data_IF_130885256884
#
_entry.id   IF_130885256884
#
_cell.length_a   1.000
_cell.length_b   1.000
_cell.length_c   1.000
_cell.angle_alpha   90.00
_cell.angle_beta   90.00
_cell.angle_gamma   90.00
#
_symmetry.space_group_name_H-M   'P 1'
#
loop_
_entity.id
_entity.type
_entity.pdbx_description
1 polymer ?
#
# COMPACT_ATOMS: atom_id res chain seq x y z
N UNK A 1 -41.68 0.36 -16.53
CA UNK A 1 -41.02 1.51 -17.71
C UNK A 1 -41.12 3.09 -16.58
N UNK A 2 -40.30 3.67 -15.77
CA UNK A 2 -39.95 4.93 -15.47
C UNK A 2 -39.04 4.98 -15.10
N UNK A 3 -38.54 6.29 -15.35
CA UNK A 3 -37.11 7.16 -15.16
C UNK A 3 -36.36 7.26 -13.89
N UNK A 4 -35.47 7.50 -13.94
CA UNK A 4 -34.99 8.50 -12.58
C UNK A 4 -34.87 9.75 -12.11
N UNK A 5 -34.86 10.41 -11.02
CA UNK A 5 -34.47 11.60 -11.20
C UNK A 5 -33.38 11.68 -10.91
N UNK A 6 -32.35 12.88 -11.04
CA UNK A 6 -31.27 13.38 -10.96
C UNK A 6 -30.77 14.03 -9.79
N UNK A 7 -30.12 14.42 -9.58
CA UNK A 7 -28.84 15.38 -8.83
C UNK A 7 -28.98 15.77 -7.38
N UNK A 8 -27.43 15.60 -7.50
CA UNK A 8 -26.59 16.46 -6.69
C UNK A 8 -27.16 17.74 -6.04
N UNK A 9 -27.03 17.85 -4.73
CA UNK A 9 -26.82 19.07 -3.85
C UNK A 9 -27.29 19.08 -2.57
N UNK A 10 -26.34 19.39 -1.67
CA UNK A 10 -26.88 19.56 -0.42
C UNK A 10 -25.51 19.54 0.15
N UNK A 11 -24.70 20.54 0.55
CA UNK A 11 -24.03 20.91 1.35
C UNK A 11 -24.79 21.49 2.20
N UNK A 12 -24.92 20.76 3.43
CA UNK A 12 -25.08 21.58 5.24
C UNK A 12 -24.11 21.65 5.55
N UNK A 13 -23.61 23.53 6.24
CA UNK A 13 -23.73 23.84 7.36
C UNK A 13 -22.28 23.18 8.29
N UNK A 14 -20.96 22.91 7.73
CA UNK A 14 -20.38 23.14 8.85
C UNK A 14 -19.60 24.33 10.13
N UNK A 15 -19.42 23.68 11.26
CA UNK A 15 -19.40 24.13 12.15
C UNK A 15 -17.85 25.08 12.33
N UNK A 16 -18.00 26.48 12.43
CA UNK A 16 -16.70 27.50 12.62
C UNK A 16 -16.36 27.82 13.83
N UNK A 17 -15.11 27.19 13.77
CA UNK A 17 -14.05 27.42 14.97
C UNK A 17 -13.15 28.81 14.70
N UNK A 18 -13.49 29.53 15.48
CA UNK A 18 -12.91 31.04 15.17
C UNK A 18 -11.66 30.64 15.78
N UNK A 19 -10.88 31.62 14.46
CA UNK A 19 -9.31 31.98 15.37
C UNK A 19 -9.22 33.34 14.41
N UNK A 20 -8.88 34.71 15.91
CA UNK A 20 -8.42 35.38 16.12
C UNK A 20 -8.21 36.76 14.69
N UNK A 21 -9.10 37.27 14.58
CA UNK A 21 -8.25 39.06 14.36
C UNK A 21 -7.11 39.13 13.55
N UNK A 22 -7.82 40.43 12.42
CA UNK A 22 -7.67 41.57 12.19
C UNK A 22 -8.37 42.16 11.48
N UNK A 23 -9.04 43.18 11.66
CA UNK A 23 -9.72 44.24 10.39
C UNK A 23 -9.06 44.97 9.82
N UNK A 24 -9.36 45.41 8.37
CA UNK A 24 -8.87 46.44 7.99
C UNK A 24 -10.05 46.87 7.60
N UNK A 25 -10.81 48.23 7.83
CA UNK A 25 -11.59 48.82 7.43
C UNK A 25 -11.48 49.58 6.28
N UNK A 26 -12.58 49.72 5.05
CA UNK A 26 -12.77 50.47 3.77
C UNK A 26 -14.02 51.61 3.69
N UNK A 27 -13.33 52.87 3.86
CA UNK A 27 -14.91 53.66 3.79
C UNK A 27 -14.55 54.17 1.91
N UNK A 28 -15.37 53.47 1.49
CA UNK A 28 -16.09 54.17 0.55
C UNK A 28 -17.49 54.39 0.24
N UNK A 29 -17.69 55.66 -0.27
CA UNK A 29 -18.98 56.66 -0.32
C UNK A 29 -19.74 55.43 -1.28
N UNK A 30 -21.22 55.88 -1.17
CA UNK A 30 -22.71 55.39 -2.24
C UNK A 30 -22.82 56.31 -3.07
N UNK A 31 -22.86 56.10 -4.34
CA UNK A 31 -24.02 56.70 -5.43
C UNK A 31 -25.43 55.59 -5.51
N UNK A 32 -26.20 56.81 -6.19
CA UNK A 32 -27.28 56.13 -6.26
C UNK A 32 -27.36 55.22 -7.46
N UNK A 33 -28.47 53.90 -7.51
CA UNK A 33 -28.81 53.10 -8.30
C UNK A 33 -27.79 52.13 -8.85
N UNK A 34 -27.86 51.26 -8.29
CA UNK A 34 -27.01 50.02 -8.72
C UNK A 34 -26.83 48.50 -7.89
N UNK A 35 -27.53 47.59 -8.19
CA UNK A 35 -27.67 46.48 -7.13
C UNK A 35 -26.46 45.95 -6.42
N UNK A 36 -26.18 46.02 -5.58
CA UNK A 36 -25.05 45.08 -4.56
C UNK A 36 -24.75 44.13 -5.19
N UNK A 37 -23.30 43.96 -5.53
CA UNK A 37 -23.04 42.44 -5.94
C UNK A 37 -22.88 41.82 -4.56
N UNK A 38 -23.26 40.81 -4.32
CA UNK A 38 -23.15 40.15 -3.26
C UNK A 38 -21.87 39.64 -3.06
N UNK A 39 -21.79 39.42 -1.65
CA UNK A 39 -20.26 38.92 -1.39
C UNK A 39 -19.74 37.26 -2.93
N UNK A 40 -18.89 37.51 -3.01
CA UNK A 40 -18.08 36.42 -4.24
C UNK A 40 -17.40 35.97 -3.15
N UNK A 41 -18.19 34.81 -2.59
CA UNK A 41 -17.37 34.03 -1.87
C UNK A 41 -16.73 33.02 -2.93
N UNK A 42 -15.59 33.69 -3.03
CA UNK A 42 -14.71 32.40 -3.94
C UNK A 42 -13.35 32.03 -2.68
N UNK A 43 -14.17 30.78 -2.05
CA UNK A 43 -13.33 29.89 -1.85
C UNK A 43 -13.85 28.55 -1.87
N UNK A 44 -13.75 28.49 -3.58
CA UNK A 44 -13.52 26.74 -3.56
C UNK A 44 -12.43 26.60 -3.23
N UNK A 45 -11.90 25.43 -2.30
CA UNK A 45 -11.13 24.94 -2.02
C UNK A 45 -10.75 24.09 -3.30
N UNK A 46 -10.00 24.16 -4.23
CA UNK A 46 -9.95 23.31 -4.69
C UNK A 46 -8.46 22.19 -4.19
N UNK A 47 -9.20 21.48 -3.95
CA UNK A 47 -8.35 20.06 -3.46
C UNK A 47 -6.75 19.96 -3.80
N UNK A 48 -6.30 20.39 -3.08
CA UNK A 48 -4.34 20.14 -3.94
C UNK A 48 -4.70 18.60 -3.97
N UNK A 49 -4.54 18.36 -5.56
CA UNK A 49 -4.87 16.73 -5.66
C UNK A 49 -3.27 16.58 -5.43
N UNK A 50 -2.52 15.40 -5.32
CA UNK A 50 -1.65 15.40 -4.44
C UNK A 50 -0.83 14.12 -5.74
N UNK A 51 -0.05 14.36 -7.03
CA UNK A 51 0.20 13.74 -8.24
C UNK A 51 1.44 12.79 -7.94
N UNK A 52 0.96 11.57 -7.75
CA UNK A 52 1.39 10.78 -7.76
C UNK A 52 1.78 9.22 -9.00
N UNK A 53 3.11 9.39 -9.09
CA UNK A 53 3.79 8.21 -10.90
C UNK A 53 3.70 7.33 -9.91
N UNK A 54 3.00 5.69 -10.65
CA UNK A 54 3.71 4.68 -10.13
C UNK A 54 4.59 4.38 -11.40
N UNK A 55 5.84 4.19 -11.33
CA UNK A 55 6.63 3.29 -12.38
C UNK A 55 6.85 2.11 -11.93
N UNK A 56 6.24 1.33 -12.97
CA UNK A 56 5.69 -0.33 -13.27
C UNK A 56 4.25 -0.90 -12.53
N UNK A 57 4.19 -0.87 -13.73
CA UNK A 57 2.32 -1.78 -13.55
C UNK A 57 2.12 -3.08 -13.40
N UNK A 58 3.13 -3.79 -13.00
CA UNK A 58 3.54 -4.95 -12.61
C UNK A 58 2.13 -5.30 -11.45
N UNK A 59 2.34 -6.54 -10.78
CA UNK A 59 1.01 -6.59 -9.86
C UNK A 59 0.78 -6.24 -8.68
N UNK A 60 2.16 -5.74 -8.24
CA UNK A 60 2.56 -4.66 -7.12
C UNK A 60 1.99 -3.46 -7.99
N UNK A 61 2.52 -2.49 -8.79
CA UNK A 61 2.05 -1.50 -9.05
C UNK A 61 0.61 -1.38 -9.20
N UNK A 62 -0.15 -2.54 -10.16
CA UNK A 62 -1.08 -2.24 -9.85
C UNK A 62 -2.71 -2.58 -8.27
N UNK A 63 -1.54 -3.44 -7.70
CA UNK A 63 -2.17 -3.35 -6.23
C UNK A 63 -2.25 -2.16 -5.40
N UNK A 64 -1.81 -1.45 -5.71
CA UNK A 64 -1.30 -0.32 -5.31
C UNK A 64 -2.23 1.02 -6.21
N UNK A 65 -2.01 0.89 -7.03
CA UNK A 65 -2.85 1.64 -8.01
C UNK A 65 -4.38 1.35 -7.54
N UNK A 66 -5.18 -0.19 -7.80
CA UNK A 66 -6.26 -0.25 -7.27
C UNK A 66 -6.97 -0.22 -5.71
N UNK A 67 -5.74 0.46 -4.52
CA UNK A 67 -6.25 0.69 -3.25
C UNK A 67 -6.28 2.47 -3.47
N UNK A 68 -5.77 2.85 -4.39
CA UNK A 68 -5.23 4.33 -4.51
C UNK A 68 -6.63 5.11 -5.29
N UNK A 69 -6.99 4.35 -6.13
CA UNK A 69 -7.71 4.48 -7.02
C UNK A 69 -9.17 4.88 -5.94
N UNK A 70 -9.25 4.58 -4.91
CA UNK A 70 -10.73 4.75 -4.19
C UNK A 70 -10.22 6.55 -2.65
N UNK A 71 -9.27 6.55 -3.27
CA UNK A 71 -9.02 7.57 -2.20
C UNK A 71 -9.13 8.90 -3.20
N UNK A 72 -10.24 9.99 -3.44
CA UNK A 72 -10.16 11.18 -4.36
C UNK A 72 -8.94 11.99 -3.66
N UNK A 73 -8.57 12.32 -3.08
CA UNK A 73 -7.31 13.23 -2.83
C UNK A 73 -6.05 13.05 -4.08
N UNK A 74 -5.76 11.90 -4.53
CA UNK A 74 -5.04 11.36 -5.15
C UNK A 74 -4.75 11.39 -7.01
N UNK A 75 -4.26 11.77 -7.60
CA UNK A 75 -3.86 11.88 -9.02
C UNK A 75 -2.64 10.57 -9.54
N UNK A 76 -3.25 9.70 -9.89
CA UNK A 76 -2.83 8.44 -9.97
C UNK A 76 -2.02 8.41 -11.30
N UNK A 77 -0.84 8.41 -11.63
CA UNK A 77 -0.42 8.03 -13.22
C UNK A 77 0.71 6.74 -13.24
N UNK A 78 0.53 6.28 -14.58
CA UNK A 78 1.34 4.86 -14.61
C UNK A 78 2.31 4.93 -15.51
N UNK A 79 3.35 4.10 -15.73
CA UNK A 79 4.04 3.91 -16.41
C UNK A 79 4.45 2.59 -16.38
N UNK A 80 4.19 1.64 -18.01
CA UNK A 80 4.29 0.39 -17.67
C UNK A 80 4.92 0.22 -18.85
N UNK A 81 5.90 -0.25 -19.29
CA UNK A 81 6.74 -0.44 -20.38
C UNK A 81 6.27 -1.20 -21.36
N UNK A 82 5.44 -2.34 -20.77
CA UNK A 82 4.83 -3.33 -21.79
C UNK A 82 3.10 -2.88 -22.08
N UNK A 83 3.32 -3.66 -23.66
CA UNK A 83 1.87 -2.78 -24.61
C UNK A 83 0.91 -3.82 -23.66
N UNK A 84 1.10 -5.11 -23.55
CA UNK A 84 0.47 -5.60 -23.38
C UNK A 84 -0.11 -5.34 -21.61
N UNK A 85 0.36 -5.36 -20.88
CA UNK A 85 -0.08 -4.85 -19.74
C UNK A 85 -0.75 -3.98 -19.59
N UNK A 86 -0.26 -2.02 -20.43
CA UNK A 86 -0.94 -1.42 -20.65
C UNK A 86 -1.86 -1.21 -21.45
N UNK A 87 -2.48 -2.58 -22.33
CA UNK A 87 -4.00 -2.42 -22.91
C UNK A 87 -4.59 -3.15 -21.38
N UNK A 88 -4.19 -4.22 -20.83
CA UNK A 88 -5.04 -4.81 -19.77
C UNK A 88 -5.31 -3.76 -18.72
N UNK A 89 -4.33 -2.76 -18.55
CA UNK A 89 -4.31 -1.71 -17.23
C UNK A 89 -5.68 -0.60 -17.86
N UNK A 90 -5.71 -0.08 -19.30
CA UNK A 90 -6.30 0.50 -19.43
C UNK A 90 -7.69 0.56 -19.54
N UNK A 91 -8.18 -1.51 -19.98
CA UNK A 91 -9.29 -1.84 -19.47
C UNK A 91 -10.08 -1.77 -18.18
N UNK A 92 -8.96 -2.21 -17.27
CA UNK A 92 -9.61 -2.36 -16.16
C UNK A 92 -9.37 -1.13 -15.36
N UNK A 93 -8.76 0.04 -15.98
CA UNK A 93 -8.60 1.28 -15.22
C UNK A 93 -8.61 2.56 -15.82
N UNK A 94 -9.85 2.61 -16.43
CA UNK A 94 -10.18 3.55 -17.52
C UNK A 94 -9.92 4.53 -17.74
N UNK A 95 -9.77 5.53 -15.98
CA UNK A 95 -9.82 6.58 -16.03
C UNK A 95 -8.42 7.05 -15.59
N UNK A 96 -7.25 5.81 -15.39
CA UNK A 96 -6.02 6.34 -15.36
C UNK A 96 -4.89 6.63 -16.42
N UNK A 97 -3.91 7.75 -16.30
CA UNK A 97 -3.35 8.31 -17.52
C UNK A 97 -2.18 6.55 -17.37
N UNK A 98 -1.93 6.17 -18.67
CA UNK A 98 -0.99 5.14 -19.11
C UNK A 98 0.72 6.08 -19.74
N UNK A 99 1.40 5.57 -19.66
CA UNK A 99 2.39 6.04 -20.19
C UNK A 99 3.84 4.98 -20.35
N UNK A 100 3.82 4.97 -21.97
CA UNK A 100 4.57 3.93 -21.81
C UNK A 100 6.58 4.01 -21.33
N UNK A 101 6.98 4.97 -21.23
CA UNK A 101 8.29 5.72 -20.82
C UNK A 101 8.42 6.73 -19.35
N UNK A 102 9.28 6.65 -18.44
CA UNK A 102 9.34 7.43 -17.30
C UNK A 102 9.09 8.91 -17.30
N UNK A 103 9.37 9.73 -19.06
CA UNK A 103 9.24 10.88 -18.95
C UNK A 103 8.11 11.47 -19.26
N UNK A 104 7.09 10.27 -19.67
CA UNK A 104 5.98 10.14 -20.94
C UNK A 104 5.09 11.33 -19.75
N UNK A 105 4.73 11.77 -18.15
CA UNK A 105 4.09 12.05 -17.31
C UNK A 105 4.61 13.72 -17.68
N UNK A 106 6.16 13.97 -17.28
CA UNK A 106 6.64 15.25 -17.57
C UNK A 106 6.28 16.13 -18.68
N UNK A 107 6.44 15.08 -20.05
CA UNK A 107 6.37 15.59 -21.42
C UNK A 107 4.59 15.50 -21.61
N UNK A 108 3.77 15.63 -21.06
CA UNK A 108 2.48 15.98 -21.01
C UNK A 108 2.65 16.86 -19.84
N UNK A 109 3.31 17.63 -19.20
CA UNK A 109 3.32 18.79 -18.60
C UNK A 109 2.60 18.45 -17.38
N UNK A 110 2.12 16.96 -16.75
CA UNK A 110 1.89 16.98 -15.09
C UNK A 110 3.10 17.21 -14.25
N UNK A 111 2.41 18.13 -13.11
CA UNK A 111 3.23 17.96 -12.07
C UNK A 111 3.23 17.12 -11.13
N UNK A 112 4.42 16.41 -10.99
CA UNK A 112 4.55 14.85 -9.98
C UNK A 112 5.20 15.27 -8.25
N UNK A 113 4.53 15.14 -7.60
CA UNK A 113 4.71 15.12 -5.87
C UNK A 113 5.39 13.87 -5.29
N UNK A 114 5.15 12.93 -5.89
CA UNK A 114 5.85 11.37 -5.89
C UNK A 114 5.74 10.69 -6.73
N UNK A 115 7.36 9.72 -7.09
CA UNK A 115 7.30 8.48 -7.91
C UNK A 115 6.82 7.65 -6.77
N UNK A 116 5.92 6.63 -7.27
CA UNK A 116 6.16 5.05 -6.53
C UNK A 116 6.84 4.04 -7.74
N UNK A 117 7.81 3.78 -6.85
CA UNK A 117 8.66 2.69 -7.66
C UNK A 117 8.45 1.00 -6.80
N UNK A 118 7.57 0.90 -8.61
CA UNK A 118 6.83 -0.84 -8.24
C UNK A 118 7.65 -1.96 -9.43
N UNK A 119 8.65 -1.04 -10.21
CA UNK A 119 9.71 -1.95 -10.57
C UNK A 119 10.63 -3.03 -9.45
N UNK A 120 10.92 -4.05 -10.72
CA UNK A 120 12.38 -5.03 -9.71
C UNK A 120 13.22 -4.48 -9.31
N UNK A 121 13.82 -4.75 -8.34
CA UNK A 121 15.17 -4.18 -8.08
C UNK A 121 16.17 -4.23 -8.96
N UNK A 122 16.42 -4.97 -9.60
CA UNK A 122 17.46 -4.47 -10.81
C UNK A 122 17.33 -3.66 -11.76
N UNK A 123 16.12 -3.37 -12.10
CA UNK A 123 15.76 -2.41 -13.05
C UNK A 123 15.86 -0.90 -11.92
N UNK A 124 15.52 -0.72 -11.05
CA UNK A 124 15.12 0.47 -10.51
C UNK A 124 16.18 1.40 -10.59
N UNK A 125 17.44 1.33 -10.40
CA UNK A 125 18.56 2.41 -10.86
C UNK A 125 18.63 3.25 -12.14
N UNK A 126 18.37 2.11 -13.18
CA UNK A 126 18.03 2.02 -14.46
C UNK A 126 16.68 3.63 -14.52
N UNK A 127 15.81 3.07 -13.78
CA UNK A 127 14.53 3.78 -14.15
C UNK A 127 15.06 5.03 -13.44
N UNK A 128 15.38 5.25 -12.22
CA UNK A 128 15.65 6.92 -11.86
C UNK A 128 17.00 7.38 -12.73
N UNK A 129 18.06 7.08 -13.06
CA UNK A 129 18.31 7.56 -14.17
C UNK A 129 18.16 8.21 -15.10
N UNK A 130 16.52 7.54 -15.53
CA UNK A 130 15.94 8.72 -16.50
C UNK A 130 14.36 9.29 -16.03
N UNK A 131 14.70 9.62 -14.84
CA UNK A 131 13.93 10.75 -14.23
C UNK A 131 14.27 12.09 -15.10
N UNK A 132 13.57 12.84 -15.36
CA UNK A 132 13.68 14.13 -15.95
C UNK A 132 14.45 14.97 -14.86
N UNK A 133 15.00 16.34 -15.73
CA UNK A 133 16.04 16.39 -14.64
C UNK A 133 15.15 17.45 -13.32
N UNK A 134 13.66 17.96 -13.69
CA UNK A 134 13.42 19.06 -13.16
C UNK A 134 12.47 18.16 -12.18
N UNK A 135 12.87 16.72 -11.95
CA UNK A 135 11.80 15.53 -11.07
C UNK A 135 12.83 15.24 -9.66
N UNK A 136 14.29 15.61 -10.08
CA UNK A 136 14.75 15.17 -9.22
C UNK A 136 15.05 14.76 -7.73
N UNK A 137 14.34 16.20 -7.36
CA UNK A 137 14.11 16.56 -6.01
C UNK A 137 12.69 16.01 -5.70
N UNK A 138 12.15 15.09 -6.82
CA UNK A 138 11.09 14.89 -6.19
C UNK A 138 10.91 13.07 -5.01
N UNK A 139 9.98 13.20 -4.15
CA UNK A 139 9.58 11.88 -2.92
C UNK A 139 9.54 10.99 -3.95
N UNK A 140 10.90 9.64 -3.94
CA UNK A 140 10.83 8.34 -4.12
C UNK A 140 10.46 7.57 -3.11
N UNK A 141 8.78 6.63 -2.99
CA UNK A 141 8.35 5.97 -2.59
C UNK A 141 8.99 4.59 -3.48
N UNK A 142 10.13 3.79 -2.66
CA UNK A 142 10.35 2.47 -3.40
C UNK A 142 9.68 1.04 -2.40
N UNK A 143 9.13 0.35 -3.38
CA UNK A 143 8.68 -0.90 -3.00
C UNK A 143 9.35 -1.94 -3.77
N UNK A 144 11.11 -1.62 -4.00
CA UNK A 144 11.73 -2.96 -4.11
C UNK A 144 12.58 -3.61 -2.90
N UNK A 145 12.16 -4.60 -3.24
CA UNK A 145 13.47 -5.44 -1.91
C UNK A 145 14.72 -5.56 -2.07
N UNK A 146 15.51 -5.22 -1.29
CA UNK A 146 16.23 -5.30 -1.38
C UNK A 146 17.56 -3.96 -0.96
N UNK A 147 16.75 -3.38 -2.14
CA UNK A 147 17.27 -1.55 -2.76
C UNK A 147 17.53 -1.01 -1.45
N UNK A 148 19.20 -0.61 -0.50
CA UNK A 148 18.78 0.47 0.28
C UNK A 148 18.44 1.86 0.08
N UNK A 149 17.91 2.72 1.15
CA UNK A 149 17.65 3.93 0.84
C UNK A 149 19.55 4.78 0.01
N UNK A 150 20.20 4.20 0.76
CA UNK A 150 21.70 4.84 0.42
C UNK A 150 21.96 4.47 -1.05
N UNK A 151 21.56 3.50 -1.36
CA UNK A 151 22.03 2.80 -3.21
C UNK A 151 20.66 4.00 -3.38
N UNK A 152 19.66 4.07 -3.67
CA UNK A 152 18.77 5.30 -4.00
C UNK A 152 19.99 6.50 -4.08
N UNK A 153 19.73 6.90 -2.82
CA UNK A 153 20.21 8.19 -2.71
C UNK A 153 21.98 8.88 -3.78
N UNK A 154 22.41 7.60 -3.46
CA UNK A 154 23.78 7.75 -4.45
C UNK A 154 23.37 8.11 -5.74
N UNK A 155 22.42 7.26 -6.63
CA UNK A 155 21.97 8.21 -7.86
C UNK A 155 20.60 9.40 -8.03
N UNK A 156 20.11 9.29 -6.94
CA UNK A 156 19.26 10.58 -6.83
C UNK A 156 19.86 11.09 -5.84
N UNK A 157 20.63 11.71 -5.39
CA UNK A 157 21.15 12.66 -4.32
C UNK A 157 20.46 13.60 -3.92
N UNK A 158 19.54 14.62 -4.55
CA UNK A 158 18.75 15.56 -4.52
C UNK A 158 17.05 14.55 -3.90
N UNK A 159 16.76 13.63 -3.91
CA UNK A 159 15.72 12.87 -3.66
C UNK A 159 15.36 12.76 -2.49
N UNK A 160 14.12 12.48 -1.90
CA UNK A 160 13.61 12.44 -0.32
C UNK A 160 12.95 10.89 -1.02
N UNK A 161 14.03 10.59 -0.04
CA UNK A 161 13.72 8.60 -0.54
C UNK A 161 12.84 7.81 0.51
N UNK A 162 12.01 7.34 0.36
CA UNK A 162 11.47 6.25 1.62
C UNK A 162 10.89 4.81 1.30
N UNK A 163 11.66 4.06 2.16
CA UNK A 163 11.31 2.65 1.47
C UNK A 163 10.19 2.05 2.41
N UNK A 164 9.62 1.36 1.39
CA UNK A 164 8.43 -0.06 1.66
C UNK A 164 8.51 -1.28 0.99
N UNK A 165 8.15 -1.51 2.57
CA UNK A 165 8.22 -3.68 1.91
C UNK A 165 6.95 -3.67 2.24
N UNK A 166 5.93 -3.53 1.31
CA UNK A 166 4.52 -4.60 0.97
C UNK A 166 4.49 -5.83 0.88
N UNK A 167 3.53 -6.52 1.01
CA UNK A 167 3.67 -8.17 0.51
C UNK A 167 2.30 -8.17 -0.41
N UNK A 168 2.06 -9.24 -0.91
CA UNK A 168 0.74 -9.70 -2.10
C UNK A 168 -0.49 -9.73 -1.66
N UNK A 169 -0.62 -10.11 -0.36
CA UNK A 169 -1.89 -9.61 0.56
C UNK A 169 -2.56 -8.14 0.03
N UNK A 170 -1.88 -7.51 -0.17
CA UNK A 170 -2.23 -6.26 -0.51
C UNK A 170 -2.90 -6.05 -1.91
N UNK A 171 -3.06 -7.06 -2.73
CA UNK A 171 -3.89 -6.97 -4.11
C UNK A 171 -5.38 -7.13 -3.72
N UNK A 172 -5.55 -7.38 -2.66
CA UNK A 172 -7.21 -7.87 -1.70
C UNK A 172 -7.52 -6.97 -0.97
N UNK A 173 -6.37 -5.59 -0.41
CA UNK A 173 -6.83 -4.57 0.56
C UNK A 173 -5.91 -5.56 2.02
N UNK A 174 -5.57 -6.54 2.21
CA UNK A 174 -5.04 -7.21 3.34
C UNK A 174 -4.02 -7.29 3.46
N UNK A 175 -3.12 -6.29 2.71
CA UNK A 175 -1.54 -6.36 2.60
C UNK A 175 -0.59 -5.82 4.24
N UNK A 176 0.62 -6.28 4.51
CA UNK A 176 1.15 -5.78 5.91
C UNK A 176 2.69 -5.34 4.78
N UNK A 177 2.39 -4.00 5.29
CA UNK A 177 3.44 -3.62 4.67
C UNK A 177 4.53 -2.64 6.35
N UNK A 178 5.88 -2.31 6.01
CA UNK A 178 6.22 -1.61 6.64
C UNK A 178 7.18 -0.21 5.82
N UNK A 179 7.34 0.70 6.18
CA UNK A 179 7.83 1.96 5.94
C UNK A 179 9.14 2.83 6.28
N UNK A 180 10.18 3.21 6.30
CA UNK A 180 11.34 3.54 6.35
C UNK A 180 11.83 4.84 5.90
N UNK A 181 12.25 5.87 6.70
CA UNK A 181 13.05 7.03 6.03
C UNK A 181 13.89 6.48 5.71
N UNK A 182 14.52 7.27 4.21
CA UNK A 182 16.05 7.67 4.07
C UNK A 182 16.65 8.92 4.66
N UNK A 183 17.83 9.28 4.01
CA UNK A 183 18.75 10.08 4.72
C UNK A 183 17.77 11.52 4.83
N UNK A 184 17.20 12.16 3.18
CA UNK A 184 16.52 13.20 2.92
C UNK A 184 14.93 13.08 3.76
N UNK A 185 14.49 11.89 3.79
CA UNK A 185 12.98 12.25 3.64
C UNK A 185 12.47 13.13 5.16
N UNK A 186 11.62 13.44 4.73
CA UNK A 186 10.96 14.48 6.23
C UNK A 186 10.15 13.10 6.95
N UNK A 187 9.44 13.57 8.31
CA UNK A 187 7.97 12.85 8.51
C UNK A 187 6.74 13.24 7.81
N UNK A 188 6.74 14.10 6.98
CA UNK A 188 5.93 14.57 6.24
C UNK A 188 5.43 13.42 4.89
N UNK A 189 6.42 13.34 4.43
CA UNK A 189 6.89 12.31 3.42
C UNK A 189 6.60 10.51 4.15
N UNK A 190 7.10 10.33 4.88
CA UNK A 190 7.23 9.34 5.58
C UNK A 190 5.19 9.00 5.81
N UNK A 191 4.58 10.14 6.65
CA UNK A 191 3.12 9.94 6.72
C UNK A 191 2.46 10.13 5.05
N UNK A 192 3.04 11.11 3.77
CA UNK A 192 2.14 10.40 3.01
C UNK A 192 2.60 8.56 2.24
N UNK A 193 3.62 8.29 2.30
CA UNK A 193 4.13 6.43 2.08
C UNK A 193 3.12 5.99 2.84
N UNK A 194 3.30 6.67 4.07
CA UNK A 194 2.06 5.29 5.04
C UNK A 194 0.52 5.81 4.75
N UNK A 195 0.19 6.94 4.44
CA UNK A 195 -1.20 7.02 3.92
C UNK A 195 -1.78 6.04 2.56
N UNK A 196 -0.88 6.35 1.25
CA UNK A 196 -0.34 5.16 0.24
C UNK A 196 -0.60 3.62 0.35
N UNK A 197 -0.07 3.75 1.12
CA UNK A 197 0.20 2.20 1.85
C UNK A 197 -1.09 1.77 2.26
N UNK A 198 -1.75 2.37 3.53
CA UNK A 198 -3.09 2.35 4.33
C UNK A 198 -3.86 1.76 3.27
N UNK A 199 -4.40 1.81 1.47
CA UNK A 199 -5.49 2.20 1.00
C UNK A 199 -5.40 0.45 0.63
N UNK A 200 -3.95 -0.32 0.83
CA UNK A 200 -4.05 -1.65 0.44
C UNK A 200 -3.88 -2.68 1.86
N UNK A 201 -3.91 -1.90 3.14
CA UNK A 201 -3.59 -2.65 4.02
C UNK A 201 -3.06 -2.05 5.40
N UNK A 202 -2.41 -3.20 6.39
CA UNK A 202 -2.01 -2.47 7.66
C UNK A 202 -0.20 -1.63 6.91
N UNK A 203 -0.04 -0.92 7.94
CA UNK A 203 1.20 -0.27 7.62
C UNK A 203 1.86 0.29 8.85
N UNK A 204 3.33 -0.05 9.48
CA UNK A 204 4.46 0.17 10.21
C UNK A 204 5.12 0.81 9.63
N UNK A 205 5.71 1.75 10.57
CA UNK A 205 7.08 2.75 10.44
C UNK A 205 7.98 1.86 11.15
N UNK A 206 9.38 1.80 10.82
CA UNK A 206 10.32 1.16 11.42
C UNK A 206 11.30 1.45 11.03
N UNK A 207 12.67 1.84 11.42
CA UNK A 207 14.02 1.96 11.36
C UNK A 207 14.33 0.78 9.97
N UNK A 208 14.83 1.50 8.82
CA UNK A 208 15.32 0.96 8.00
C UNK A 208 15.62 -0.88 7.89
N UNK A 209 16.70 -0.35 9.07
CA UNK A 209 17.46 -1.89 9.35
C UNK A 209 16.72 -2.98 9.64
N UNK A 210 15.35 -2.76 10.01
CA UNK A 210 14.35 -3.76 10.59
C UNK A 210 13.65 -4.25 8.76
N UNK A 211 13.73 -3.56 8.11
CA UNK A 211 13.11 -3.87 6.39
C UNK A 211 13.42 -5.54 5.71
N UNK A 212 14.81 -6.06 6.46
CA UNK A 212 15.26 -6.57 5.87
C UNK A 212 14.71 -8.07 6.34
N UNK A 213 14.19 -7.88 8.13
CA UNK A 213 13.33 -8.55 8.93
C UNK A 213 11.98 -8.95 8.28
N UNK A 214 11.36 -7.58 7.81
CA UNK A 214 9.91 -7.49 7.71
C UNK A 214 9.73 -8.27 6.27
N UNK A 215 11.09 -8.37 5.39
CA UNK A 215 10.61 -8.99 4.33
C UNK A 215 10.85 -10.43 4.55
N UNK A 216 11.92 -10.71 5.71
CA UNK A 216 11.77 -12.28 6.24
C UNK A 216 10.40 -12.92 6.79
N UNK A 217 10.06 -11.57 7.35
CA UNK A 217 8.47 -12.36 8.27
C UNK A 217 7.54 -12.00 7.01
N UNK A 218 7.14 -10.61 6.46
CA UNK A 218 5.34 -10.55 5.82
C UNK A 218 6.22 -10.19 4.66
N UNK A 219 6.84 -9.91 3.92
CA UNK A 219 7.09 -10.53 2.36
C UNK A 219 7.24 -11.60 1.71
N UNK A 220 8.01 -12.64 2.60
CA UNK A 220 8.12 -13.91 2.50
C UNK A 220 7.08 -14.61 2.92
N UNK A 221 6.57 -14.06 3.83
CA UNK A 221 5.56 -15.25 4.46
C UNK A 221 4.19 -15.49 3.99
N UNK A 222 3.62 -14.80 3.14
CA UNK A 222 2.78 -15.40 2.45
C UNK A 222 2.75 -16.44 1.73
N UNK A 223 4.18 -17.35 1.07
CA UNK A 223 4.69 -18.35 0.53
C UNK A 223 4.61 -19.84 1.76
N UNK A 224 5.11 -18.73 3.37
CA UNK A 224 5.30 -20.35 4.20
C UNK A 224 3.46 -20.26 4.61
N UNK A 225 2.51 -19.48 4.34
CA UNK A 225 1.32 -19.80 4.68
C UNK A 225 0.59 -20.47 3.52
N UNK A 226 1.02 -20.10 2.16
CA UNK A 226 0.10 -21.57 1.51
C UNK A 226 1.24 -22.70 1.57
N UNK A 227 2.86 -22.74 1.48
CA UNK A 227 2.98 -24.35 1.47
C UNK A 227 2.06 -25.17 3.05
N UNK A 228 1.94 -24.32 4.34
CA UNK A 228 0.83 -24.35 5.23
C UNK A 228 0.02 -25.69 4.59
N UNK A 229 -0.55 -24.45 4.02
CA UNK A 229 -1.89 -24.88 3.63
C UNK A 229 -1.93 -26.27 2.77
N UNK A 230 -0.58 -26.24 1.66
CA UNK A 230 -0.44 -27.43 0.60
C UNK A 230 -0.84 -28.90 2.00
N UNK A 231 0.21 -28.58 3.07
CA UNK A 231 0.58 -29.66 3.79
C UNK A 231 -0.69 -29.92 4.88
N UNK A 232 -1.66 -29.06 4.93
CA UNK A 232 -3.36 -29.09 5.46
C UNK A 232 -4.14 -29.99 4.30
N UNK A 233 -3.92 -29.78 3.87
CA UNK A 233 -5.23 -30.06 2.58
C UNK A 233 -4.36 -31.56 1.97
N UNK A 234 -2.87 -32.12 1.90
CA UNK A 234 -2.63 -33.27 2.04
C UNK A 234 -2.83 -34.43 3.18
N UNK A 235 -2.76 -33.64 4.33
CA UNK A 235 -3.16 -34.26 5.19
C UNK A 235 -4.54 -34.89 5.38
N UNK A 236 -5.43 -33.66 4.79
CA UNK A 236 -6.71 -33.88 4.66
C UNK A 236 -7.63 -34.93 3.82
N UNK A 237 -6.67 -34.62 2.95
CA UNK A 237 -6.83 -36.12 2.04
C UNK A 237 -6.55 -37.19 1.97
N UNK A 238 -5.31 -37.76 3.41
CA UNK A 238 -4.74 -38.74 3.45
C UNK A 238 -5.90 -39.62 4.38
N UNK A 239 -6.40 -38.54 5.06
CA UNK A 239 -8.09 -38.86 5.83
C UNK A 239 -8.95 -38.99 5.32
N UNK A 240 -9.11 -39.41 4.22
CA UNK A 240 -10.14 -39.61 3.05
C UNK A 240 -11.24 -38.46 2.93
N UNK A 241 -10.90 -37.26 2.79
CA UNK A 241 -11.45 -35.56 2.20
C UNK A 241 -11.28 -35.91 0.68
N UNK A 242 -12.04 -35.65 0.08
CA UNK A 242 -11.64 -34.55 -1.43
C UNK A 242 -10.92 -33.80 -1.57
N UNK A 243 -10.15 -33.60 -2.57
CA UNK A 243 -9.32 -32.56 -2.25
C UNK A 243 -9.96 -31.12 -2.64
N UNK A 244 -10.83 -31.19 -3.23
CA UNK A 244 -11.81 -30.01 -3.13
C UNK A 244 -12.58 -29.60 -2.19
N UNK A 245 -13.18 -30.42 -1.29
CA UNK A 245 -13.20 -29.99 0.17
C UNK A 245 -12.39 -29.65 0.83
N UNK A 246 -11.32 -30.50 1.44
CA UNK A 246 -10.00 -30.13 1.81
C UNK A 246 -9.48 -29.14 1.62
N UNK A 247 -9.18 -28.12 -0.06
CA UNK A 247 -8.90 -27.05 -0.21
C UNK A 247 -9.65 -25.81 0.08
N UNK A 248 -10.72 -26.06 0.13
CA UNK A 248 -12.09 -25.07 0.65
C UNK A 248 -12.15 -24.88 1.97
N UNK A 249 -12.50 -26.30 3.08
CA UNK A 249 -11.66 -26.18 4.35
C UNK A 249 -10.37 -25.61 4.75
N UNK A 250 -9.59 -25.78 4.20
CA UNK A 250 -8.10 -24.83 4.71
C UNK A 250 -8.23 -23.93 4.37
N UNK A 251 -8.97 -23.22 3.19
CA UNK A 251 -9.14 -21.69 2.73
C UNK A 251 -9.75 -21.05 4.00
N UNK A 252 -10.79 -21.50 4.39
CA UNK A 252 -11.56 -21.08 5.55
C UNK A 252 -11.22 -21.28 7.00
N UNK A 253 -10.24 -22.37 7.08
CA UNK A 253 -9.44 -22.35 8.42
C UNK A 253 -8.30 -21.44 8.58
N UNK A 254 -7.63 -20.93 8.00
CA UNK A 254 -6.35 -20.08 7.31
C UNK A 254 -6.98 -18.82 8.03
N UNK A 255 -8.17 -18.76 7.15
CA UNK A 255 -8.77 -17.33 7.29
C UNK A 255 -9.23 -17.18 8.61
N UNK A 256 -10.19 -17.55 9.26
CA UNK A 256 -10.80 -17.91 10.35
C UNK A 256 -9.79 -17.58 11.38
N UNK A 257 -9.05 -18.57 11.48
CA UNK A 257 -7.77 -18.48 12.38
C UNK A 257 -6.88 -16.95 12.29
N UNK A 258 -6.92 -16.43 11.26
CA UNK A 258 -5.88 -15.00 10.72
C UNK A 258 -6.84 -14.01 11.41
N UNK A 259 -8.10 -14.12 11.52
CA UNK A 259 -8.66 -12.91 11.93
C UNK A 259 -9.23 -12.83 13.34
N UNK A 260 -9.26 -14.05 13.90
CA UNK A 260 -9.06 -14.06 15.15
C UNK A 260 -8.24 -13.61 16.12
N UNK A 261 -6.57 -13.72 15.14
CA UNK A 261 -5.72 -13.04 15.53
C UNK A 261 -5.43 -11.80 15.36
N UNK A 262 -6.13 -11.20 14.26
CA UNK A 262 -6.12 -9.60 13.91
C UNK A 262 -7.36 -8.65 14.79
N UNK A 263 -8.62 -9.64 15.20
CA UNK A 263 -9.95 -8.99 15.88
C UNK A 263 -10.12 -9.23 16.88
N UNK A 264 -9.40 -10.69 17.54
CA UNK A 264 -9.47 -11.07 19.04
C UNK A 264 -9.19 -9.76 20.17
N UNK A 265 -7.91 -9.25 20.26
CA UNK A 265 -7.22 -8.59 21.03
C UNK A 265 -6.38 -9.68 21.78
N UNK A 266 -6.42 -11.10 21.70
CA UNK A 266 -5.48 -12.16 21.96
C UNK A 266 -4.59 -12.57 21.61
N UNK A 267 -3.18 -13.16 22.26
CA UNK A 267 -2.32 -13.86 22.11
C UNK A 267 -2.52 -15.20 21.12
N UNK A 268 -1.65 -15.25 19.92
CA UNK A 268 -1.89 -16.62 19.21
C UNK A 268 -1.83 -17.39 20.57
N UNK A 269 -1.32 -17.54 21.35
CA UNK A 269 -1.32 -18.83 22.83
C UNK A 269 -2.14 -18.72 23.25
N UNK A 270 -3.22 -17.81 23.95
CA UNK A 270 -4.48 -17.30 24.57
C UNK A 270 -5.37 -18.72 23.47
N UNK A 271 -5.65 -17.84 22.12
CA UNK A 271 -6.13 -18.59 20.93
C UNK A 271 -6.14 -19.45 20.58
N UNK A 272 -4.78 -20.27 20.76
CA UNK A 272 -4.63 -22.00 20.82
C UNK A 272 -5.09 -22.42 22.28
N UNK A 273 -4.68 -22.01 23.00
CA UNK A 273 -5.23 -22.43 24.20
C UNK A 273 -6.64 -23.28 24.29
N UNK A 274 -7.27 -21.91 23.99
CA UNK A 274 -9.21 -21.93 23.90
C UNK A 274 -9.83 -22.86 23.15
N UNK A 275 -8.69 -23.64 22.10
CA UNK A 275 -9.18 -24.46 21.19
C UNK A 275 -8.80 -25.82 21.11
N UNK A 276 -7.83 -25.72 22.38
CA UNK A 276 -7.36 -27.30 23.38
C UNK A 276 -7.88 -27.76 24.20
N UNK A 277 -7.84 -28.94 24.00
CA UNK A 277 -8.97 -29.56 24.40
C UNK A 277 -8.31 -30.51 25.79
N UNK A 278 -7.81 -30.52 26.79
CA UNK A 278 -7.12 -32.02 27.45
C UNK A 278 -7.24 -33.70 26.74
N UNK A 279 -6.44 -34.22 25.97
CA UNK A 279 -7.03 -35.04 25.80
C UNK A 279 -7.23 -35.16 24.24
N UNK A 280 -7.82 -34.11 23.88
CA UNK A 280 -8.58 -33.77 22.61
C UNK A 280 -8.06 -33.88 21.10
N UNK A 281 -8.04 -33.97 20.06
CA UNK A 281 -7.87 -34.34 18.62
C UNK A 281 -6.63 -33.17 18.61
N UNK A 282 -7.28 -31.58 19.08
CA UNK A 282 -6.23 -30.68 18.77
C UNK A 282 -4.95 -30.46 19.26
N UNK A 283 -4.97 -31.71 21.09
CA UNK A 283 -3.58 -31.82 21.75
C UNK A 283 -2.70 -32.89 20.85
N UNK A 284 -3.09 -33.90 20.23
CA UNK A 284 -2.94 -34.51 20.18
C UNK A 284 -1.68 -33.93 18.10
N UNK A 285 -2.78 -33.31 17.42
CA UNK A 285 -1.97 -32.70 16.48
C UNK A 285 -0.83 -31.90 16.63
N UNK A 286 -1.23 -30.92 17.82
CA UNK A 286 -0.21 -30.19 18.30
C UNK A 286 0.90 -30.52 18.34
N UNK A 287 0.87 -31.90 19.51
CA UNK A 287 1.66 -32.56 20.35
C UNK A 287 2.71 -33.13 18.65
N UNK A 288 2.04 -34.01 17.68
CA UNK A 288 2.91 -33.74 16.31
C UNK A 288 3.68 -33.01 15.66
N UNK A 289 2.84 -32.03 15.83
CA UNK A 289 3.64 -30.63 15.14
C UNK A 289 4.91 -30.38 15.70
N UNK A 290 4.67 -30.40 17.39
CA UNK A 290 5.38 -29.74 18.14
C UNK A 290 6.76 -30.69 17.67
N UNK A 291 6.76 -32.14 17.97
CA UNK A 291 7.85 -33.27 17.45
C UNK A 291 8.08 -33.37 16.41
N UNK A 292 7.76 -32.61 15.16
CA UNK A 292 8.30 -32.19 13.45
C UNK A 292 8.89 -30.74 13.64
N UNK A 293 9.21 -30.22 14.66
CA UNK A 293 10.11 -29.07 15.02
C UNK A 293 9.64 -27.63 14.14
N UNK A 294 8.40 -27.52 14.72
CA UNK A 294 7.55 -26.48 13.46
C UNK A 294 8.08 -24.99 13.88
N UNK A 295 8.31 -24.87 15.14
CA UNK A 295 8.79 -23.77 16.03
C UNK A 295 10.15 -23.41 14.86
N UNK A 296 11.36 -24.82 15.44
CA UNK A 296 12.38 -24.22 14.63
C UNK A 296 12.40 -24.12 12.99
N UNK A 297 12.07 -24.24 12.09
CA UNK A 297 11.80 -24.69 10.93
C UNK A 297 10.56 -23.34 10.38
N UNK A 298 10.43 -22.55 11.27
CA UNK A 298 9.91 -21.28 10.85
C UNK A 298 10.51 -20.00 11.08
N UNK A 299 11.09 -20.17 12.19
CA UNK A 299 12.08 -19.37 12.42
C UNK A 299 13.51 -19.44 11.93
N UNK A 300 13.47 -20.50 11.50
CA UNK A 300 15.03 -20.63 10.12
C UNK A 300 14.31 -20.05 9.04
N UNK A 301 13.14 -20.24 8.64
CA UNK A 301 12.76 -19.93 7.57
C UNK A 301 12.55 -18.20 7.18
N UNK A 302 12.12 -17.48 8.40
CA UNK A 302 12.25 -16.18 8.34
C UNK A 302 13.46 -15.46 8.92
N UNK A 303 14.74 -16.25 9.25
CA UNK A 303 15.68 -16.28 9.32
C UNK A 303 16.53 -16.14 7.89
N UNK A 304 16.49 -16.93 7.51
CA UNK A 304 17.02 -17.27 6.00
C UNK A 304 17.14 -16.24 5.14
N UNK A 305 15.65 -15.81 4.66
CA UNK A 305 14.49 -15.22 4.07
C UNK A 305 15.33 -13.33 4.27
N UNK A 306 15.54 -13.14 6.05
CA UNK A 306 16.26 -11.68 5.75
C UNK A 306 17.91 -11.85 5.57
N UNK A 307 18.20 -12.79 6.16
CA UNK A 307 19.80 -12.65 5.63
C UNK A 307 19.69 -12.66 4.04
N UNK A 308 19.51 -13.41 3.17
CA UNK A 308 18.87 -13.32 1.71
C UNK A 308 18.82 -11.91 1.52
N UNK A 309 17.90 -11.61 1.96
CA UNK A 309 17.29 -9.75 1.80
C UNK A 309 18.48 -8.89 1.92
N UNK A 310 19.27 -9.14 2.87
CA UNK A 310 20.50 -8.23 3.32
C UNK A 310 21.86 -8.89 2.26
N UNK A 311 21.46 -9.62 1.86
CA UNK A 311 22.74 -9.89 0.34
C UNK A 311 22.62 -9.32 -1.10
N UNK A 312 21.50 -9.09 -1.37
CA UNK A 312 20.45 -8.37 -2.44
C UNK A 312 20.76 -6.82 -2.81
#
# INVERSE_FOLDING_TARGET
MAAPPASWAQCTAGRLVRRGNRFNSWSGAVGPAGKLPGPRVSNCYDPVVTTIVILGGGQMGEALLSGLMKQPDYRILVVEPSEERRRYLSESYPATPLFANVGGPSEKGESVDAYLIAVKPHALLSVLQRLPERDRDTLIISVAAGVRSATIEAVAPEARVVRVMPNTPALLGAGASAVAAGQSASDADVALAKDLLSSVGTVHIVPEQQLDAVTGLSGSGPAYVFLFAEALIEGAVFEGLSRELATELTAQTLLGAARMIAESGKSPADLRAAVTSPGGTTARGLARLEQGGVRASVADAVSAAAERSREL
#
